data_IF_793559314402
#
_entry.id   IF_793559314402
#
_cell.length_a   1.000
_cell.length_b   1.000
_cell.length_c   1.000
_cell.angle_alpha   90.00
_cell.angle_beta   90.00
_cell.angle_gamma   90.00
#
_symmetry.space_group_name_H-M   'P 1'
#
loop_
_entity.id
_entity.type
_entity.pdbx_description
1 polymer ?
#
# COMPACT_ATOMS: atom_id res chain seq x y z
N UNK A 1 -1.72 -25.23 3.40
CA UNK A 1 -0.89 -23.70 3.36
C UNK A 1 -1.47 -22.57 3.06
N UNK A 2 -1.23 -21.41 4.13
CA UNK A 2 -1.85 -20.45 4.18
C UNK A 2 -1.15 -19.51 3.06
N UNK A 3 -1.66 -19.30 1.79
CA UNK A 3 -1.52 -18.05 0.66
C UNK A 3 -0.85 -17.28 1.65
N UNK A 4 0.35 -16.84 1.66
CA UNK A 4 0.52 -15.29 2.49
C UNK A 4 0.09 -14.38 1.31
N UNK A 5 -0.86 -13.69 1.45
CA UNK A 5 -1.79 -12.41 1.24
C UNK A 5 -0.74 -11.90 0.11
N UNK A 6 -0.14 -12.12 -0.66
CA UNK A 6 0.73 -11.28 -1.81
C UNK A 6 0.47 -9.45 -2.04
N UNK A 7 0.50 -9.10 -2.22
CA UNK A 7 0.62 -7.68 -2.81
C UNK A 7 1.22 -6.92 -3.69
N UNK A 8 0.73 -6.86 -4.80
CA UNK A 8 1.89 -6.49 -6.04
C UNK A 8 1.94 -4.88 -6.34
N UNK A 9 3.08 -4.15 -6.46
CA UNK A 9 2.77 -2.80 -6.67
C UNK A 9 2.63 -2.31 -8.44
N UNK A 10 2.00 -1.51 -8.56
CA UNK A 10 1.99 -1.39 -9.59
C UNK A 10 3.15 -0.33 -10.52
N UNK A 11 3.35 -0.85 -11.74
CA UNK A 11 4.30 -0.47 -11.85
C UNK A 11 5.96 -1.12 -10.99
N UNK A 12 5.86 -1.89 -10.74
CA UNK A 12 6.97 -2.85 -10.62
C UNK A 12 6.35 -4.09 -9.44
N UNK A 13 6.25 -5.13 -10.59
CA UNK A 13 5.78 -6.27 -10.45
C UNK A 13 7.03 -7.23 -9.64
N UNK A 14 8.20 -6.73 -9.41
CA UNK A 14 9.47 -7.60 -8.79
C UNK A 14 9.29 -7.67 -7.21
N UNK A 15 8.49 -5.70 -6.91
CA UNK A 15 8.55 -5.98 -5.43
C UNK A 15 7.13 -6.79 -5.11
N UNK A 16 7.28 -7.50 -4.08
CA UNK A 16 6.20 -8.17 -3.47
C UNK A 16 6.08 -7.93 -2.21
N UNK A 17 5.50 -7.46 -1.59
CA UNK A 17 4.70 -6.66 -0.24
C UNK A 17 3.86 -8.18 0.44
N UNK A 18 3.69 -7.45 2.07
CA UNK A 18 2.96 -7.84 2.88
C UNK A 18 2.11 -6.65 3.51
N UNK A 19 0.83 -7.33 4.59
CA UNK A 19 0.66 -6.56 4.54
C UNK A 19 1.41 -5.34 6.11
N UNK A 20 1.98 -6.33 6.98
CA UNK A 20 2.88 -5.90 7.59
C UNK A 20 4.10 -5.12 7.46
N UNK A 21 4.15 -5.30 6.34
CA UNK A 21 5.37 -4.25 5.88
C UNK A 21 4.90 -2.72 5.73
N UNK A 22 3.47 -2.80 5.80
CA UNK A 22 2.47 -1.03 5.93
C UNK A 22 2.67 -0.52 7.31
N UNK A 23 3.72 -1.54 8.33
CA UNK A 23 3.86 -0.77 9.65
C UNK A 23 4.63 0.35 9.23
N UNK A 24 5.13 0.09 8.43
CA UNK A 24 6.78 0.99 8.44
C UNK A 24 6.21 2.26 7.27
N UNK A 25 5.97 3.50 8.12
CA UNK A 25 5.89 4.80 7.03
C UNK A 25 6.41 4.79 5.73
N UNK A 26 8.26 4.29 5.84
CA UNK A 26 8.66 4.60 4.50
C UNK A 26 8.08 3.59 3.62
N UNK A 27 7.32 2.69 3.53
CA UNK A 27 7.16 1.99 2.54
C UNK A 27 5.81 2.45 2.13
N UNK A 28 4.71 2.90 3.22
CA UNK A 28 3.53 3.23 2.79
C UNK A 28 3.84 4.57 1.87
N UNK A 29 4.92 5.57 1.81
CA UNK A 29 5.52 6.38 1.55
C UNK A 29 5.69 6.09 -0.22
N UNK A 30 6.55 4.73 0.51
CA UNK A 30 7.07 4.46 -1.18
C UNK A 30 6.32 3.87 -2.10
N UNK A 31 5.72 3.59 -1.69
CA UNK A 31 4.45 2.67 -2.62
C UNK A 31 3.64 3.56 -3.36
N UNK A 32 3.38 4.96 -2.12
CA UNK A 32 2.51 5.91 -3.11
C UNK A 32 2.90 7.28 -2.64
N UNK A 33 2.19 8.20 -2.47
CA UNK A 33 2.62 9.95 -2.31
C UNK A 33 1.85 9.84 -1.06
N UNK A 34 2.52 11.29 -0.47
CA UNK A 34 1.86 11.83 0.72
C UNK A 34 0.42 12.12 0.47
N UNK A 35 0.06 12.86 -0.79
CA UNK A 35 -1.29 13.23 -0.74
C UNK A 35 -1.90 11.84 -0.62
N UNK A 36 -1.85 10.72 -1.17
CA UNK A 36 -2.90 9.62 -1.13
C UNK A 36 -2.92 9.27 0.43
N UNK A 37 -1.78 9.12 1.25
CA UNK A 37 -1.49 8.85 2.80
C UNK A 37 -2.92 10.11 3.24
N UNK A 38 -2.63 11.35 3.05
CA UNK A 38 -3.27 12.38 3.80
C UNK A 38 -5.23 12.30 3.46
N UNK A 39 -5.20 11.72 1.97
CA UNK A 39 -6.56 11.73 1.08
C UNK A 39 -7.41 10.09 2.66
N UNK A 40 -6.40 9.25 2.33
CA UNK A 40 -7.01 8.32 3.41
C UNK A 40 -7.51 8.71 4.52
N UNK A 41 -6.26 9.51 5.30
CA UNK A 41 -6.46 9.40 6.70
C UNK A 41 -7.79 10.60 6.88
N UNK A 42 -7.91 11.35 6.21
CA UNK A 42 -9.10 12.03 5.68
C UNK A 42 -10.29 11.42 5.89
N UNK A 43 -10.89 10.36 4.75
CA UNK A 43 -11.48 9.27 4.86
C UNK A 43 -12.05 8.67 6.09
N UNK A 44 -10.84 8.25 6.69
CA UNK A 44 -10.90 8.10 7.92
C UNK A 44 -11.47 8.80 9.02
N UNK A 45 -11.23 9.76 9.27
CA UNK A 45 -11.40 11.05 10.10
C UNK A 45 -12.95 11.35 9.73
N UNK A 46 -13.23 11.36 8.32
CA UNK A 46 -15.06 11.20 8.34
C UNK A 46 -15.75 10.16 8.34
N UNK A 47 -15.16 8.87 8.61
CA UNK A 47 -15.55 7.98 9.64
C UNK A 47 -16.04 6.69 8.02
N UNK A 48 -15.22 6.83 7.20
CA UNK A 48 -15.35 6.03 5.90
C UNK A 48 -15.10 4.67 6.73
N UNK A 49 -14.98 3.44 6.20
CA UNK A 49 -14.81 1.78 6.41
C UNK A 49 -13.48 2.07 5.57
N UNK A 50 -12.19 1.31 6.26
CA UNK A 50 -10.88 0.73 5.57
C UNK A 50 -10.87 0.18 4.45
N UNK A 51 -12.14 -0.32 3.71
CA UNK A 51 -11.95 -0.87 3.20
C UNK A 51 -12.24 0.18 1.23
N UNK A 52 -13.65 1.16 1.99
CA UNK A 52 -14.00 1.95 0.91
C UNK A 52 -12.77 2.93 1.02
N UNK A 53 -12.12 3.15 2.20
CA UNK A 53 -10.67 4.63 2.04
C UNK A 53 -9.18 3.82 0.97
N UNK A 54 -9.31 2.67 1.28
CA UNK A 54 -8.23 1.62 0.65
C UNK A 54 -8.54 1.81 -0.70
N UNK A 55 -10.05 1.34 -1.28
CA UNK A 55 -10.45 1.62 -2.85
C UNK A 55 -10.11 2.46 -3.55
N UNK A 56 -10.39 3.91 -2.54
CA UNK A 56 -10.46 5.26 -3.38
C UNK A 56 -9.15 5.52 -3.81
N UNK A 57 -7.90 5.26 -2.41
CA UNK A 57 -6.69 5.84 -2.30
C UNK A 57 -5.22 5.24 -2.80
N UNK A 58 -5.72 3.98 -2.19
CA UNK A 58 -4.31 3.16 -2.14
C UNK A 58 -4.20 1.69 -3.42
N UNK A 59 -5.47 1.51 -3.88
CA UNK A 59 -5.96 0.76 -4.94
C UNK A 59 -5.76 0.98 -6.24
N UNK A 60 -4.91 2.40 -6.65
CA UNK A 60 -4.32 2.80 -8.17
C UNK A 60 -3.41 2.42 -7.89
N UNK A 61 -2.47 2.26 -6.88
CA UNK A 61 -0.91 1.71 -6.59
C UNK A 61 -0.80 0.32 -6.19
N UNK A 62 -1.32 -0.49 -5.84
CA UNK A 62 -1.69 -1.68 -5.47
C UNK A 62 -2.44 -2.50 -5.97
N UNK A 63 -2.12 -3.75 -6.28
CA UNK A 63 -3.15 -5.04 -6.78
C UNK A 63 -3.31 -6.02 -5.48
N UNK A 64 -4.34 -5.90 -5.17
CA UNK A 64 -4.56 -7.10 -3.51
C UNK A 64 -6.13 -7.42 -3.69
N UNK A 65 -6.62 -8.88 -3.00
CA UNK A 65 -7.77 -8.90 -2.50
C UNK A 65 -8.18 -8.22 -1.54
N UNK A 66 -9.46 -7.70 -1.52
CA UNK A 66 -10.19 -7.35 -0.25
C UNK A 66 -9.86 -7.22 1.20
N UNK A 67 -9.42 -8.80 1.34
CA UNK A 67 -9.22 -9.52 3.15
C UNK A 67 -7.92 -8.70 2.87
N UNK A 68 -6.90 -8.74 2.32
CA UNK A 68 -5.73 -8.07 2.05
C UNK A 68 -5.07 -6.99 2.32
N UNK A 69 -6.31 -5.80 1.25
CA UNK A 69 -6.54 -4.28 1.80
C UNK A 69 -6.93 -4.49 3.25
N UNK A 70 -7.88 -4.76 3.66
CA UNK A 70 -7.92 -4.27 5.08
C UNK A 70 -7.26 -4.90 6.07
N UNK A 71 -6.03 -5.60 5.87
CA UNK A 71 -4.92 -5.95 6.59
C UNK A 71 -3.73 -4.85 6.44
N UNK A 72 -3.62 -4.65 5.01
CA UNK A 72 -2.56 -3.14 5.08
C UNK A 72 -3.02 -1.76 5.92
N UNK A 73 -5.07 -1.75 5.45
CA UNK A 73 -5.13 -0.84 6.65
C UNK A 73 -4.84 -0.75 8.08
N UNK A 74 -5.49 -2.00 8.99
CA UNK A 74 -4.77 -2.22 10.06
C UNK A 74 -3.51 -1.98 10.36
N UNK A 75 -2.59 -2.48 9.78
CA UNK A 75 -1.24 -2.59 10.24
C UNK A 75 -0.80 -1.11 9.24
N UNK A 76 -1.17 -0.26 8.35
CA UNK A 76 -0.94 1.08 8.72
C UNK A 76 -1.39 1.83 9.80
N UNK A 77 -2.67 1.54 10.04
CA UNK A 77 -3.53 2.83 11.23
C UNK A 77 -2.88 1.89 12.47
N UNK A 78 -2.13 0.98 12.85
CA UNK A 78 -1.72 0.76 14.04
C UNK A 78 -0.20 1.64 14.20
N UNK A 79 0.20 2.28 13.54
CA UNK A 79 1.82 2.94 13.28
C UNK A 79 1.16 4.50 14.38
N UNK A 80 2.05 5.10 14.87
CA UNK A 80 2.00 6.56 15.84
C UNK A 80 2.10 7.15 14.48
N UNK A 81 2.53 7.07 13.09
CA UNK A 81 2.50 8.23 12.39
C UNK A 81 1.25 8.14 11.66
N UNK A 82 0.17 7.18 11.86
CA UNK A 82 -1.09 7.17 11.06
C UNK A 82 -1.86 8.06 12.50
N UNK A 83 -1.43 7.86 13.35
CA UNK A 83 -1.97 8.37 14.92
C UNK A 83 -1.66 9.85 14.88
N UNK A 84 -0.56 10.45 14.60
CA UNK A 84 -0.43 11.69 14.30
C UNK A 84 -0.49 12.29 13.33
N UNK A 85 -1.27 11.95 12.33
CA UNK A 85 -1.55 11.93 10.93
C UNK A 85 -3.03 12.90 10.94
N UNK A 86 -3.69 11.72 11.73
CA UNK A 86 -5.12 11.54 12.25
C UNK A 86 -5.46 12.56 12.89
N UNK A 87 -4.76 12.54 14.03
CA UNK A 87 -4.61 14.09 14.73
C UNK A 87 -4.29 15.47 14.22
N UNK A 88 -3.87 15.91 13.38
CA UNK A 88 -3.88 17.07 12.40
C UNK A 88 -4.38 17.45 11.21
N UNK A 89 -5.25 15.89 10.77
CA UNK A 89 -6.43 16.46 10.07
C UNK A 89 -8.05 16.41 10.72
N UNK A 90 -7.98 16.18 11.41
CA UNK A 90 -8.82 16.50 12.82
C UNK A 90 -8.92 17.80 13.25
N UNK A 91 -7.78 18.09 13.41
CA UNK A 91 -7.85 19.87 13.60
C UNK A 91 -7.86 20.35 12.56
N UNK A 92 -7.37 20.00 11.20
CA UNK A 92 -7.52 20.91 9.79
C UNK A 92 -9.28 20.90 9.54
N UNK A 93 -9.71 19.61 9.46
CA UNK A 93 -11.05 20.04 9.33
C UNK A 93 -11.87 20.38 10.18
N UNK A 94 -11.63 20.22 11.65
CA UNK A 94 -12.31 21.06 12.67
C UNK A 94 -13.70 20.18 12.87
N UNK A 95 -14.26 20.16 14.03
CA UNK A 95 -15.50 19.31 14.42
C UNK A 95 -16.07 19.32 13.89
N UNK A 96 -17.20 20.46 13.63
CA UNK A 96 -18.36 20.90 12.84
C UNK A 96 -18.14 20.05 11.28
N UNK A 97 -17.32 20.28 10.85
CA UNK A 97 -17.15 19.69 9.36
C UNK A 97 -17.10 18.04 9.58
N UNK A 98 -16.50 17.58 10.44
CA UNK A 98 -16.93 16.31 10.89
C UNK A 98 -18.20 15.89 11.12
N UNK A 99 -18.68 16.57 12.41
CA UNK A 99 -20.08 16.09 12.29
C UNK A 99 -20.76 16.49 11.23
N UNK A 100 -20.78 17.09 10.54
CA UNK A 100 -21.75 17.19 9.30
C UNK A 100 -21.76 16.66 8.45
N UNK A 101 -20.23 15.93 8.20
CA UNK A 101 -20.06 14.78 7.23
C UNK A 101 -20.80 13.50 7.85
N UNK A 102 -20.18 12.76 9.47
CA UNK A 102 -20.62 12.25 9.32
C UNK A 102 -22.75 11.92 9.77
N UNK A 103 -23.27 12.89 10.12
CA UNK A 103 -24.77 13.61 9.44
C UNK A 103 -25.24 12.86 8.10
N UNK A 104 -24.92 13.32 7.05
CA UNK A 104 -24.90 13.18 6.08
C UNK A 104 -24.24 11.63 5.34
N UNK A 105 -23.30 11.10 5.80
CA UNK A 105 -23.30 9.80 5.84
C UNK A 105 -24.33 9.23 6.81
N UNK A 106 -25.15 9.44 7.72
CA UNK A 106 -26.55 8.61 8.11
C UNK A 106 -27.40 8.75 7.08
N UNK A 107 -27.70 9.95 6.49
CA UNK A 107 -28.49 10.25 5.75
C UNK A 107 -28.35 9.62 4.21
N UNK A 108 -27.19 9.87 4.12
CA UNK A 108 -26.88 8.91 2.67
C UNK A 108 -26.08 7.16 3.15
N UNK A 109 -27.35 6.37 3.47
CA UNK A 109 -26.85 4.89 3.28
C UNK A 109 -27.09 4.48 1.82
N UNK A 110 -26.52 5.17 0.50
CA UNK A 110 -26.11 5.16 -1.12
C UNK A 110 -24.62 6.13 -1.38
N UNK A 111 -24.44 6.78 -0.58
CA UNK A 111 -23.17 7.68 -1.32
C UNK A 111 -21.96 6.66 -1.67
N UNK A 112 -21.49 6.89 -2.67
CA UNK A 112 -19.95 6.48 -2.95
C UNK A 112 -19.14 6.38 -2.49
N UNK A 113 -18.27 5.78 -1.54
CA UNK A 113 -16.76 7.22 -1.16
C UNK A 113 -15.72 7.71 -2.25
N UNK A 114 -15.93 7.28 -3.45
CA UNK A 114 -15.26 7.71 -4.67
C UNK A 114 -15.46 9.35 -4.68
N UNK A 115 -17.10 9.40 -4.67
CA UNK A 115 -17.45 10.58 -5.22
C UNK A 115 -16.93 11.71 -4.47
N UNK A 116 -16.73 11.33 -2.70
CA UNK A 116 -16.56 12.07 -1.61
C UNK A 116 -15.04 12.48 -1.88
N UNK A 117 -14.51 11.44 -2.34
CA UNK A 117 -12.75 11.36 -2.07
C UNK A 117 -12.51 12.53 -3.56
N UNK A 118 -13.14 12.47 -4.48
CA UNK A 118 -13.11 13.11 -5.35
C UNK A 118 -13.35 14.99 -5.32
N UNK A 119 -14.34 15.27 -4.61
CA UNK A 119 -15.32 16.41 -3.85
C UNK A 119 -13.95 17.26 -2.79
N UNK A 120 -13.84 16.13 -1.80
CA UNK A 120 -12.34 16.74 -0.73
C UNK A 120 -11.01 17.10 -1.40
N UNK A 121 -10.56 16.36 -2.31
CA UNK A 121 -9.25 16.05 -2.92
C UNK A 121 -9.00 17.34 -3.01
N UNK A 122 -9.24 18.34 -3.90
CA UNK A 122 -9.14 20.01 -4.29
C UNK A 122 -9.00 20.69 -2.95
N UNK A 123 -9.69 20.26 -1.72
CA UNK A 123 -9.56 21.35 -0.41
C UNK A 123 -7.85 20.39 0.36
N UNK A 124 -7.52 19.65 0.13
CA UNK A 124 -6.66 19.01 0.65
C UNK A 124 -5.53 19.49 -0.79
N UNK A 125 -4.93 19.65 -1.56
CA UNK A 125 -3.89 19.80 -2.90
C UNK A 125 -3.29 20.83 -2.32
N UNK A 126 -3.20 21.83 -1.45
CA UNK A 126 -2.29 22.17 -1.07
C UNK A 126 -2.26 22.32 0.62
N UNK A 127 -2.79 20.88 1.19
CA UNK A 127 -2.93 20.55 2.83
C UNK A 127 -1.11 19.99 2.64
N UNK A 128 -0.28 20.50 3.71
CA UNK A 128 0.99 19.87 3.77
C UNK A 128 1.46 19.75 5.14
N UNK A 129 0.43 18.97 5.85
CA UNK A 129 0.91 18.77 7.29
C UNK A 129 2.43 19.14 7.73
N UNK A 130 2.49 19.26 9.10
CA UNK A 130 3.61 20.10 9.37
C UNK A 130 4.87 18.64 9.73
N UNK A 131 4.17 17.83 10.24
CA UNK A 131 4.99 16.59 11.11
C UNK A 131 5.13 16.17 9.21
N UNK A 132 4.80 16.42 8.02
CA UNK A 132 5.30 16.32 6.74
C UNK A 132 6.51 16.72 6.51
N UNK A 133 7.15 18.27 7.03
CA UNK A 133 7.65 19.30 6.44
C UNK A 133 9.00 18.71 7.13
N UNK A 134 10.07 18.42 5.91
CA UNK A 134 11.00 18.15 6.76
C UNK A 134 11.58 16.66 6.67
N UNK A 135 10.96 16.32 6.52
CA UNK A 135 10.95 14.72 6.39
C UNK A 135 11.09 14.16 4.62
N UNK A 136 12.77 14.30 4.50
CA UNK A 136 12.99 13.87 3.42
C UNK A 136 12.77 11.92 3.13
N UNK A 137 11.99 12.07 1.48
CA UNK A 137 11.84 10.79 1.78
C UNK A 137 12.66 9.96 1.16
N UNK A 138 13.36 9.02 2.12
CA UNK A 138 14.62 8.14 2.31
C UNK A 138 13.87 7.27 0.95
N UNK A 139 14.35 7.71 -0.44
CA UNK A 139 14.57 7.52 -1.86
C UNK A 139 15.64 6.37 -1.52
N UNK A 140 16.21 6.52 -0.94
CA UNK A 140 18.03 5.56 -0.95
C UNK A 140 17.45 4.00 0.00
N UNK A 141 16.62 4.53 1.30
CA UNK A 141 16.38 2.99 2.16
C UNK A 141 15.16 2.26 1.63
N UNK A 142 14.39 3.03 0.55
CA UNK A 142 13.10 2.92 -0.23
C UNK A 142 13.66 1.88 -1.01
N UNK A 143 15.24 2.13 -1.64
CA UNK A 143 15.42 1.49 -2.70
C UNK A 143 16.38 0.51 -2.21
N UNK A 144 17.19 0.39 -1.05
CA UNK A 144 17.46 -0.26 -0.69
C UNK A 144 16.70 -1.95 0.21
N UNK A 145 15.78 -1.31 0.70
CA UNK A 145 14.26 -2.28 0.98
C UNK A 145 14.26 -2.80 -0.21
N UNK A 146 13.32 -2.32 -1.23
CA UNK A 146 13.51 -2.91 -2.71
C UNK A 146 14.52 -4.04 -3.01
N UNK A 147 15.14 -3.55 -3.45
CA UNK A 147 16.14 -4.38 -3.51
C UNK A 147 16.68 -5.37 -2.82
N UNK A 148 16.75 -5.61 -1.23
CA UNK A 148 16.84 -6.74 -0.25
C UNK A 148 16.09 -7.48 -0.23
N UNK A 149 14.86 -7.33 -0.49
CA UNK A 149 13.37 -7.47 -1.34
C UNK A 149 12.84 -8.46 -2.41
N UNK A 150 13.61 -8.14 -3.46
CA UNK A 150 13.88 -8.40 -4.91
C UNK A 150 14.71 -9.85 -4.63
N UNK A 151 16.05 -10.01 -4.03
CA UNK A 151 17.00 -10.64 -4.05
C UNK A 151 16.52 -11.85 -3.13
N UNK A 152 15.63 -11.65 -1.88
CA UNK A 152 15.27 -12.66 -1.06
C UNK A 152 13.58 -13.12 -1.80
N UNK A 153 13.13 -12.41 -2.93
CA UNK A 153 11.93 -13.42 -3.39
C UNK A 153 12.71 -13.90 -4.68
N UNK A 154 13.97 -13.90 -5.51
CA UNK A 154 14.30 -14.35 -6.08
C UNK A 154 15.40 -16.14 -5.85
N UNK A 155 16.23 -15.57 -4.37
CA UNK A 155 16.41 -16.70 -3.47
C UNK A 155 15.63 -17.75 -3.17
N UNK A 156 13.93 -17.12 -3.44
CA UNK A 156 12.91 -18.22 -2.96
C UNK A 156 12.48 -18.94 -4.09
N UNK A 157 12.40 -17.72 -4.84
CA UNK A 157 12.21 -18.89 -6.43
C UNK A 157 12.89 -19.66 -7.20
N UNK A 158 14.20 -19.60 -6.30
CA UNK A 158 15.55 -20.07 -7.00
C UNK A 158 15.20 -21.28 -6.14
N UNK A 159 14.92 -21.44 -4.70
CA UNK A 159 15.40 -22.84 -3.81
C UNK A 159 13.72 -23.66 -3.83
N UNK A 160 12.68 -22.93 -4.98
CA UNK A 160 11.37 -23.62 -4.94
C UNK A 160 11.71 -24.14 -6.54
N UNK A 161 12.29 -23.49 -7.34
CA UNK A 161 12.71 -24.31 -8.41
C UNK A 161 13.50 -25.54 -8.59
N UNK A 162 14.39 -25.74 -7.53
CA UNK A 162 15.73 -26.42 -7.01
C UNK A 162 15.19 -27.50 -6.27
N UNK A 163 13.51 -27.31 -5.88
CA UNK A 163 13.11 -28.14 -4.82
C UNK A 163 12.28 -29.09 -5.68
N UNK A 164 11.32 -28.21 -6.91
CA UNK A 164 10.62 -29.12 -7.83
C UNK A 164 11.92 -29.50 -8.92
N UNK A 165 12.91 -29.30 -8.89
CA UNK A 165 13.96 -30.06 -10.08
C UNK A 165 14.59 -31.22 -9.27
N UNK A 166 14.92 -31.17 -8.23
CA UNK A 166 15.60 -31.86 -7.31
C UNK A 166 14.03 -33.47 -7.29
N UNK A 167 13.31 -32.89 -7.75
CA UNK A 167 12.04 -34.37 -7.36
C UNK A 167 11.55 -34.63 -8.83
N UNK A 168 12.42 -33.65 -9.91
CA UNK A 168 12.48 -33.93 -11.58
C UNK A 168 13.31 -33.47 -12.47
N UNK A 169 13.97 -34.83 -12.76
CA UNK A 169 15.40 -34.66 -13.41
C UNK A 169 15.44 -34.12 -15.02
N UNK A 170 14.12 -33.51 -15.19
CA UNK A 170 14.04 -32.55 -16.87
C UNK A 170 13.40 -31.07 -16.32
N UNK A 171 13.87 -30.40 -14.88
CA UNK A 171 13.75 -29.09 -15.19
C UNK A 171 14.53 -27.98 -14.99
N UNK A 172 15.58 -28.08 -15.59
CA UNK A 172 16.53 -27.25 -15.71
C UNK A 172 16.36 -26.41 -16.95
N UNK A 173 15.69 -26.82 -17.92
CA UNK A 173 15.49 -26.08 -18.92
C UNK A 173 14.21 -25.49 -18.44
N UNK A 174 13.21 -26.01 -18.12
CA UNK A 174 11.77 -25.64 -17.45
C UNK A 174 12.14 -24.14 -16.33
N UNK A 175 13.11 -24.44 -15.48
CA UNK A 175 13.16 -23.42 -14.80
C UNK A 175 13.86 -21.89 -15.63
N UNK A 176 15.03 -22.51 -16.61
CA UNK A 176 15.64 -21.24 -17.34
C UNK A 176 14.65 -20.65 -18.16
N UNK A 177 13.25 -21.42 -18.95
CA UNK A 177 12.61 -21.13 -19.43
C UNK A 177 11.53 -20.02 -18.76
N UNK A 178 11.26 -20.18 -17.43
CA UNK A 178 10.11 -19.79 -16.27
C UNK A 178 10.99 -18.45 -16.04
N UNK A 179 12.22 -17.98 -15.53
CA UNK A 179 12.80 -17.29 -15.41
C UNK A 179 13.26 -16.53 -16.49
N UNK A 180 13.57 -16.54 -17.94
CA UNK A 180 13.29 -16.15 -19.19
C UNK A 180 12.23 -15.40 -19.35
N UNK A 181 10.84 -15.92 -19.14
CA UNK A 181 9.41 -15.33 -19.31
C UNK A 181 9.43 -14.27 -18.31
N UNK A 182 9.88 -13.91 -17.13
CA UNK A 182 9.77 -13.21 -15.57
C UNK A 182 11.25 -12.04 -16.42
N UNK A 183 11.72 -11.80 -17.62
CA UNK A 183 12.36 -11.07 -18.07
C UNK A 183 13.77 -11.10 -17.14
N UNK A 184 14.15 -12.54 -16.64
CA UNK A 184 15.47 -12.30 -15.88
C UNK A 184 16.23 -13.30 -17.00
N UNK A 185 17.42 -12.41 -17.22
CA UNK A 185 18.20 -13.09 -17.99
C UNK A 185 19.50 -13.24 -17.02
N UNK A 186 19.81 -14.36 -17.56
CA UNK A 186 20.81 -14.88 -16.37
C UNK A 186 22.38 -14.29 -17.16
N UNK A 187 23.40 -13.75 -16.55
CA UNK A 187 24.57 -13.29 -17.07
C UNK A 187 25.24 -14.48 -17.74
N UNK A 188 26.15 -14.32 -18.63
CA UNK A 188 26.91 -15.13 -19.96
C UNK A 188 27.73 -15.61 -18.95
#
# INVERSE_FOLDING_TARGET
>A
MSHAARIFVKGDQRLELTPEDFRSKMIARGVTNDPVIVLYTNLRATGYDQLAAFSVTFADFLITGSETAIKICEAFESTNFYHSLLDEVEEFLGAERIRDELKARMIEISGSARDHAMSTRPAFQNFAPDMLRGWERDFAAFAEFSRKRQSETFDRITREAQREAGQADASREHAHEKLTRLGFHPAS
#
